data_IF_129722915840
#
_entry.id   IF_129722915840
#
_cell.length_a   1.000
_cell.length_b   1.000
_cell.length_c   1.000
_cell.angle_alpha   90.00
_cell.angle_beta   90.00
_cell.angle_gamma   90.00
#
_symmetry.space_group_name_H-M   'P 1'
#
loop_
_entity.id
_entity.type
_entity.pdbx_description
1 polymer ?
#
# COMPACT_ATOMS: atom_id res chain seq x y z
N UNK A 1 10.97 -14.63 -16.65
CA UNK A 1 11.15 -16.17 -15.00
C UNK A 1 9.85 -16.63 -14.77
N UNK A 2 9.58 -17.66 -14.60
CA UNK A 2 8.16 -18.26 -14.25
C UNK A 2 8.20 -18.13 -12.46
N UNK A 3 6.95 -17.99 -11.86
CA UNK A 3 7.17 -18.18 -10.67
C UNK A 3 7.87 -19.51 -9.84
N UNK A 4 8.15 -20.31 -9.98
CA UNK A 4 8.53 -21.50 -9.86
C UNK A 4 10.08 -21.77 -10.03
N UNK A 5 10.73 -21.01 -11.19
CA UNK A 5 11.90 -20.82 -10.91
C UNK A 5 12.23 -19.66 -10.42
N UNK A 6 12.11 -18.77 -9.97
CA UNK A 6 12.14 -17.70 -8.85
C UNK A 6 12.29 -18.10 -7.32
N UNK A 7 11.05 -19.06 -6.95
CA UNK A 7 10.86 -19.36 -5.51
C UNK A 7 11.98 -20.53 -5.34
N UNK A 8 12.48 -21.47 -6.72
CA UNK A 8 13.82 -21.92 -6.52
C UNK A 8 14.92 -21.15 -5.79
N UNK A 9 15.17 -20.16 -6.68
CA UNK A 9 16.76 -19.20 -6.43
C UNK A 9 15.83 -18.72 -4.82
N UNK A 10 14.95 -18.09 -4.66
CA UNK A 10 14.61 -17.56 -3.50
C UNK A 10 15.06 -18.47 -2.50
N UNK A 11 14.56 -19.69 -2.37
CA UNK A 11 15.09 -20.62 -1.83
C UNK A 11 16.23 -21.30 -1.51
N UNK A 12 17.31 -20.52 -2.50
CA UNK A 12 18.55 -20.86 -2.30
C UNK A 12 19.44 -20.13 -1.48
N UNK A 13 18.90 -18.59 -1.78
CA UNK A 13 19.11 -17.22 -1.01
C UNK A 13 18.59 -17.38 0.30
N UNK A 14 17.29 -17.59 0.29
CA UNK A 14 16.86 -17.32 2.30
C UNK A 14 15.98 -18.62 2.39
N UNK A 15 17.04 -20.32 2.89
CA UNK A 15 16.84 -21.68 2.97
C UNK A 15 15.46 -21.60 3.76
N UNK A 16 15.54 -20.71 5.21
CA UNK A 16 14.37 -21.03 5.82
C UNK A 16 12.84 -20.48 5.19
N UNK A 17 12.86 -19.32 4.65
CA UNK A 17 11.88 -18.85 4.06
C UNK A 17 10.98 -19.79 3.55
N UNK A 18 9.36 -20.06 4.20
CA UNK A 18 8.15 -19.98 3.42
C UNK A 18 7.85 -19.67 2.13
N UNK A 19 8.19 -20.21 1.26
CA UNK A 19 7.87 -19.31 -0.27
C UNK A 19 7.08 -20.46 -0.72
N UNK A 20 6.08 -20.28 -2.11
CA UNK A 20 5.35 -21.03 -2.60
C UNK A 20 4.82 -20.02 -3.93
N UNK A 21 4.85 -20.29 -4.92
CA UNK A 21 4.39 -19.90 -6.19
C UNK A 21 3.23 -20.16 -6.24
N UNK A 22 2.51 -18.86 -7.04
CA UNK A 22 0.82 -19.17 -7.42
C UNK A 22 0.35 -19.01 -9.02
N UNK A 23 -0.20 -19.79 -9.37
CA UNK A 23 -0.46 -19.94 -10.72
C UNK A 23 -1.80 -18.72 -10.88
N UNK A 24 -1.27 -17.43 -11.70
CA UNK A 24 -2.18 -16.11 -11.27
C UNK A 24 -2.08 -15.73 -12.50
N UNK A 25 -1.98 -16.17 -13.78
CA UNK A 25 -2.18 -16.16 -15.10
C UNK A 25 -2.11 -14.69 -15.89
N UNK A 26 -1.76 -13.83 -14.53
CA UNK A 26 -1.21 -12.63 -15.39
C UNK A 26 0.23 -12.29 -14.92
N UNK A 27 0.50 -12.50 -13.79
CA UNK A 27 1.67 -12.51 -13.59
C UNK A 27 2.57 -13.09 -12.60
N UNK A 28 3.90 -12.98 -12.49
CA UNK A 28 4.14 -14.56 -11.75
C UNK A 28 4.03 -14.03 -10.20
N UNK A 29 4.04 -14.68 -9.30
CA UNK A 29 3.13 -14.40 -7.76
C UNK A 29 3.73 -15.49 -6.91
N UNK A 30 4.12 -15.26 -5.88
CA UNK A 30 4.82 -15.78 -4.62
C UNK A 30 3.79 -15.32 -3.56
N UNK A 31 3.89 -16.46 -2.37
CA UNK A 31 3.45 -16.41 -1.09
C UNK A 31 4.63 -16.45 -0.29
N UNK A 32 5.05 -15.78 0.75
CA UNK A 32 5.96 -15.79 1.31
C UNK A 32 5.53 -15.14 2.84
N UNK A 33 6.67 -16.54 3.80
CA UNK A 33 6.39 -15.87 5.02
C UNK A 33 6.32 -13.82 5.41
N UNK A 34 5.95 -13.96 6.69
CA UNK A 34 6.28 -12.84 7.47
C UNK A 34 7.34 -12.46 7.93
N UNK A 35 7.98 -13.37 8.49
CA UNK A 35 9.45 -13.49 9.19
C UNK A 35 10.48 -13.32 8.18
N UNK A 36 10.56 -13.73 6.81
CA UNK A 36 11.29 -13.56 6.14
C UNK A 36 11.30 -12.58 5.13
N UNK A 37 10.15 -11.73 4.98
CA UNK A 37 9.84 -10.53 4.25
C UNK A 37 11.01 -9.23 3.59
N UNK A 38 11.79 -8.82 5.11
CA UNK A 38 12.81 -8.08 4.48
C UNK A 38 13.81 -9.06 3.92
N UNK A 39 13.91 -10.01 4.29
CA UNK A 39 15.59 -10.89 3.68
C UNK A 39 15.01 -11.26 2.01
N UNK A 40 13.70 -11.73 2.11
CA UNK A 40 13.47 -11.64 0.44
C UNK A 40 13.18 -10.65 -0.31
N UNK A 41 12.91 -9.41 0.01
CA UNK A 41 12.94 -8.31 -0.34
C UNK A 41 14.28 -7.68 -0.84
N UNK A 42 15.11 -8.03 0.01
CA UNK A 42 16.43 -7.83 0.04
C UNK A 42 17.17 -8.58 -0.99
N UNK A 43 16.97 -9.73 -0.95
CA UNK A 43 17.47 -10.08 -2.43
C UNK A 43 16.72 -10.23 -3.12
N UNK A 44 15.67 -10.04 -3.36
CA UNK A 44 14.79 -9.61 -4.83
C UNK A 44 15.47 -7.74 -5.51
N UNK A 45 15.58 -7.35 -4.72
CA UNK A 45 16.34 -6.51 -4.82
C UNK A 45 17.79 -6.71 -5.53
N UNK A 46 18.80 -7.21 -4.90
CA UNK A 46 19.99 -7.05 -4.90
C UNK A 46 20.61 -8.26 -5.81
N UNK A 47 19.61 -9.38 -5.74
CA UNK A 47 20.19 -10.31 -6.60
C UNK A 47 20.82 -10.21 -8.19
N UNK A 48 21.58 -10.54 -9.11
CA UNK A 48 22.33 -9.95 -10.01
C UNK A 48 21.07 -10.80 -10.89
N UNK A 49 20.41 -11.69 -10.87
CA UNK A 49 19.34 -12.10 -11.74
C UNK A 49 18.20 -11.64 -11.66
N UNK A 50 17.71 -10.62 -10.65
CA UNK A 50 16.28 -10.68 -9.92
C UNK A 50 16.18 -9.13 -10.51
N UNK A 51 16.73 -8.09 -10.05
CA UNK A 51 16.98 -6.60 -9.70
C UNK A 51 15.13 -6.30 -10.00
N UNK A 52 14.56 -6.94 -9.03
CA UNK A 52 12.89 -6.71 -8.45
C UNK A 52 13.93 -4.36 -7.73
N UNK A 53 14.30 -3.54 -8.35
CA UNK A 53 14.62 -2.52 -7.65
C UNK A 53 13.44 -1.48 -7.43
N UNK A 54 12.60 -1.60 -8.17
CA UNK A 54 11.46 -0.60 -8.12
C UNK A 54 10.03 -1.16 -7.42
N UNK A 55 9.22 -0.90 -6.00
CA UNK A 55 8.12 -1.27 -5.52
C UNK A 55 7.01 -0.58 -5.92
N UNK A 56 6.47 -0.97 -6.58
CA UNK A 56 5.60 -0.40 -7.36
C UNK A 56 4.23 0.17 -6.48
N UNK A 57 3.68 -0.73 -5.40
CA UNK A 57 2.58 -0.15 -4.59
C UNK A 57 2.81 -1.41 -3.63
N UNK A 58 2.42 -1.27 -2.55
CA UNK A 58 1.77 -2.26 -1.54
C UNK A 58 0.32 -1.75 -1.21
N UNK A 59 -0.67 -2.87 -1.46
CA UNK A 59 -1.87 -2.52 -0.68
C UNK A 59 -2.33 -3.61 0.09
N UNK A 60 -3.68 -4.01 0.37
CA UNK A 60 -4.05 -5.22 1.30
C UNK A 60 -5.26 -5.85 1.06
N UNK A 61 -5.91 -6.93 1.20
CA UNK A 61 -7.04 -7.62 0.72
C UNK A 61 -7.56 -8.53 2.26
N UNK A 62 -8.81 -7.86 2.56
CA UNK A 62 -9.80 -8.56 3.16
C UNK A 62 -10.24 -9.64 3.71
N UNK A 63 -10.09 -10.86 3.58
CA UNK A 63 -10.41 -11.97 2.41
C UNK A 63 -11.52 -12.74 4.11
N UNK A 64 -12.19 -12.09 4.89
CA UNK A 64 -12.89 -12.30 5.64
C UNK A 64 -14.38 -12.71 5.26
N UNK A 65 -14.74 -14.19 5.32
CA UNK A 65 -14.72 -14.70 6.31
C UNK A 65 -13.38 -16.49 6.68
N UNK A 66 -12.87 -15.88 5.54
CA UNK A 66 -11.35 -16.73 5.29
C UNK A 66 -10.32 -16.71 6.46
N UNK A 67 -9.47 -17.28 6.67
CA UNK A 67 -8.30 -17.52 7.49
C UNK A 67 -7.10 -18.16 6.93
N UNK A 68 -5.85 -17.36 7.20
CA UNK A 68 -5.66 -16.16 7.25
C UNK A 68 -5.99 -14.99 6.50
N UNK A 69 -6.98 -13.97 7.70
CA UNK A 69 -7.97 -13.00 6.91
C UNK A 69 -7.22 -12.15 6.12
N UNK A 70 -5.91 -11.22 6.68
CA UNK A 70 -5.74 -10.55 5.76
C UNK A 70 -4.57 -11.22 4.60
N UNK A 71 -4.18 -10.61 3.80
CA UNK A 71 -3.23 -10.56 2.24
C UNK A 71 -2.86 -9.20 2.24
N UNK A 72 -1.41 -9.09 2.30
CA UNK A 72 -0.66 -8.10 2.05
C UNK A 72 -0.29 -8.30 0.50
N UNK A 73 0.12 -7.09 -0.15
CA UNK A 73 0.43 -7.16 -1.65
C UNK A 73 1.24 -6.65 -2.11
N UNK A 74 2.54 -6.51 -2.46
CA UNK A 74 3.54 -6.08 -2.88
C UNK A 74 3.94 -6.52 -4.14
N UNK A 75 3.90 -5.06 -5.27
CA UNK A 75 4.14 -5.09 -6.73
C UNK A 75 5.20 -4.67 -7.07
N UNK A 76 5.90 -5.89 -7.58
CA UNK A 76 7.24 -5.48 -7.66
C UNK A 76 8.07 -5.27 -9.40
N UNK A 77 8.65 -4.52 -9.60
CA UNK A 77 8.83 -4.82 -10.91
C UNK A 77 10.92 -4.27 -11.05
N UNK A 78 11.30 -4.87 -12.20
CA UNK A 78 12.33 -4.77 -12.31
C UNK A 78 12.65 -4.25 -14.04
N UNK A 79 13.17 -3.38 -14.33
CA UNK A 79 13.26 -2.02 -15.01
C UNK A 79 14.43 -2.60 -16.20
N UNK A 80 15.05 -3.68 -16.02
CA UNK A 80 15.89 -4.65 -16.80
C UNK A 80 17.04 -3.69 -17.28
N UNK A 81 17.68 -3.37 -18.32
CA UNK A 81 18.79 -2.48 -18.81
C UNK A 81 18.33 -0.86 -18.65
N UNK A 82 17.34 -0.53 -18.45
CA UNK A 82 17.11 0.97 -18.38
C UNK A 82 17.29 1.52 -16.67
N UNK A 83 17.59 0.34 -16.02
CA UNK A 83 18.07 0.55 -14.46
C UNK A 83 19.21 -0.26 -13.78
N UNK A 84 20.15 -0.74 -14.49
CA UNK A 84 21.33 -1.70 -14.06
C UNK A 84 21.51 -1.48 -12.91
N UNK A 85 21.56 -2.02 -11.53
CA UNK A 85 22.03 -2.72 -10.36
C UNK A 85 23.66 -2.51 -10.71
N UNK A 86 24.48 -1.67 -9.79
CA UNK A 86 25.55 -1.76 -10.36
C UNK A 86 26.50 -2.62 -9.55
N UNK A 87 27.03 -3.64 -11.07
CA UNK A 87 28.06 -4.36 -10.94
C UNK A 87 27.41 -5.68 -11.39
N UNK A 88 25.21 -5.95 -12.00
CA UNK A 88 24.52 -6.20 -13.10
C UNK A 88 24.98 -6.50 -13.90
N UNK A 89 24.77 -7.99 -14.81
CA UNK A 89 24.36 -7.89 -15.88
C UNK A 89 22.97 -7.62 -16.35
N UNK A 90 22.65 -7.19 -17.71
CA UNK A 90 21.44 -7.25 -18.26
C UNK A 90 20.74 -8.49 -17.91
N UNK A 91 19.46 -7.66 -16.89
CA UNK A 91 18.39 -8.46 -16.88
C UNK A 91 16.59 -7.99 -17.79
N UNK A 92 15.91 -8.75 -17.66
CA UNK A 92 14.96 -8.87 -19.17
C UNK A 92 13.59 -7.51 -18.07
N UNK A 93 13.48 -6.46 -18.43
CA UNK A 93 11.94 -6.16 -17.43
C UNK A 93 11.13 -7.06 -17.65
N UNK A 94 10.64 -7.30 -15.89
CA UNK A 94 9.72 -8.22 -15.17
C UNK A 94 8.85 -7.76 -14.30
N UNK A 95 7.87 -8.10 -13.78
CA UNK A 95 6.71 -7.59 -12.74
C UNK A 95 6.64 -9.24 -12.00
N UNK A 96 6.59 -8.54 -10.77
CA UNK A 96 6.41 -9.69 -9.56
C UNK A 96 5.21 -9.28 -8.62
N UNK A 97 4.37 -10.67 -8.40
CA UNK A 97 3.28 -10.11 -6.94
C UNK A 97 3.56 -10.58 -5.59
N UNK A 98 3.84 -10.27 -4.79
CA UNK A 98 4.45 -10.97 -3.90
C UNK A 98 3.47 -11.28 -2.76
N UNK A 99 2.84 -11.75 -2.03
CA UNK A 99 1.78 -11.70 -0.84
C UNK A 99 2.15 -12.45 0.09
N UNK A 100 1.80 -11.71 1.38
CA UNK A 100 1.74 -12.10 2.79
C UNK A 100 0.60 -12.44 3.59
N UNK A 101 0.30 -13.69 3.81
CA UNK A 101 -0.50 -13.56 4.66
C UNK A 101 -0.76 -13.44 5.71
N UNK A 102 -1.68 -12.66 6.93
CA UNK A 102 -2.11 -12.43 8.25
C UNK A 102 -3.22 -12.66 8.90
N UNK A 103 -3.00 -13.36 10.25
CA UNK A 103 -4.09 -13.83 10.89
C UNK A 103 -4.70 -12.43 11.46
N UNK A 104 -6.05 -12.76 11.79
CA UNK A 104 -7.04 -11.57 12.18
C UNK A 104 -6.95 -11.34 13.24
N UNK A 105 -6.14 -11.81 14.49
CA UNK A 105 -5.86 -11.80 16.00
C UNK A 105 -4.56 -11.09 15.61
N UNK A 106 -3.17 -11.15 14.91
CA UNK A 106 -2.11 -10.54 14.79
C UNK A 106 -1.91 -9.72 13.58
N UNK A 107 -2.95 -8.81 12.75
CA UNK A 107 -2.38 -8.55 11.82
C UNK A 107 -1.13 -7.36 11.17
N UNK A 108 -0.20 -7.73 11.29
CA UNK A 108 1.27 -7.04 11.70
C UNK A 108 2.00 -7.93 10.79
N UNK A 109 3.14 -7.05 9.88
CA UNK A 109 4.18 -7.22 9.44
C UNK A 109 5.91 -6.61 9.88
N UNK A 110 6.91 -6.96 9.29
CA UNK A 110 7.75 -5.52 9.54
C UNK A 110 7.54 -4.89 8.10
N UNK A 111 7.58 -3.89 8.44
CA UNK A 111 8.16 -2.42 7.32
C UNK A 111 8.92 -2.82 6.32
N UNK A 112 8.97 -3.19 5.10
CA UNK A 112 9.86 -2.96 3.72
C UNK A 112 10.65 -1.41 3.58
N UNK A 113 10.63 -0.23 4.53
CA UNK A 113 11.33 0.49 4.25
C UNK A 113 12.49 0.90 4.31
N UNK A 114 12.83 -0.10 4.87
CA UNK A 114 14.64 -0.29 4.77
C UNK A 114 14.82 -0.93 3.82
N UNK A 115 14.23 -1.86 2.64
CA UNK A 115 14.80 -2.40 1.36
C UNK A 115 14.16 -1.31 0.22
N UNK A 116 13.03 -0.76 0.61
CA UNK A 116 12.33 0.27 -0.38
C UNK A 116 11.76 1.68 0.78
N UNK A 117 12.56 2.88 0.44
CA UNK A 117 11.69 3.44 1.29
C UNK A 117 10.81 3.93 0.72
N UNK A 118 10.42 4.11 -1.08
CA UNK A 118 8.94 4.16 -1.17
C UNK A 118 7.59 3.55 -0.79
N UNK A 119 8.35 2.16 -0.12
CA UNK A 119 7.27 1.70 0.62
C UNK A 119 6.08 2.72 2.19
N UNK A 120 6.78 3.11 2.46
CA UNK A 120 6.45 4.30 3.26
C UNK A 120 5.21 4.58 3.42
N UNK A 121 4.95 5.11 2.04
CA UNK A 121 3.32 5.71 2.28
C UNK A 121 2.63 4.75 1.52
N UNK A 122 2.54 3.81 1.31
CA UNK A 122 1.47 2.70 0.40
C UNK A 122 1.48 1.75 2.10
N UNK A 123 2.55 1.68 2.63
CA UNK A 123 2.00 1.12 4.46
C UNK A 123 1.24 2.00 5.12
N UNK A 124 1.35 3.36 5.07
CA UNK A 124 0.50 4.20 5.89
C UNK A 124 -1.27 3.84 5.40
N UNK A 125 -0.91 4.17 3.84
CA UNK A 125 -2.66 3.47 3.56
C UNK A 125 -3.01 2.38 3.79
N UNK A 126 -2.27 1.31 4.04
CA UNK A 126 -2.98 -0.28 4.31
C UNK A 126 -3.29 0.04 5.87
N UNK A 127 -2.38 0.63 6.24
CA UNK A 127 -2.67 0.46 7.88
C UNK A 127 -3.60 1.27 8.15
N UNK A 128 -4.01 2.80 7.22
CA UNK A 128 -5.28 4.03 7.79
C UNK A 128 -6.72 2.76 6.96
N UNK A 129 -6.77 2.32 6.19
CA UNK A 129 -7.71 1.60 5.57
C UNK A 129 -7.61 0.19 6.13
N UNK A 130 -6.91 -0.64 6.24
CA UNK A 130 -7.13 -1.80 6.97
C UNK A 130 -7.01 -2.53 8.44
N UNK A 131 -6.11 -1.66 9.20
CA UNK A 131 -5.58 -1.60 10.11
C UNK A 131 -3.99 -2.36 10.03
N UNK A 132 -3.81 -3.06 9.44
CA UNK A 132 -2.72 -3.63 9.29
C UNK A 132 -1.76 -2.80 10.15
N UNK A 133 -0.45 -3.25 10.98
CA UNK A 133 0.47 -2.69 11.54
C UNK A 133 1.93 -2.76 11.04
N UNK A 134 2.74 -2.03 10.71
CA UNK A 134 4.23 -2.47 9.67
C UNK A 134 5.16 -2.03 10.87
N UNK A 135 6.01 -3.00 11.31
CA UNK A 135 6.65 -2.85 12.93
C UNK A 135 7.94 -2.35 12.45
N UNK A 136 8.58 -1.48 12.96
CA UNK A 136 9.36 -0.47 12.54
C UNK A 136 9.10 0.65 11.34
N UNK A 137 8.52 0.77 11.21
CA UNK A 137 7.82 1.66 10.16
C UNK A 137 8.19 3.27 10.72
N UNK A 138 9.02 3.82 10.08
CA UNK A 138 9.63 5.44 10.85
C UNK A 138 8.12 6.16 11.02
N UNK A 139 7.10 6.09 10.48
CA UNK A 139 6.13 7.14 10.49
C UNK A 139 4.31 6.55 10.51
N UNK A 140 3.82 5.75 11.24
CA UNK A 140 3.13 5.02 11.32
C UNK A 140 1.62 5.83 11.60
N UNK A 141 1.39 6.74 11.04
CA UNK A 141 0.16 7.33 11.06
C UNK A 141 -1.03 7.28 9.60
N UNK A 142 -2.13 7.55 10.33
CA UNK A 142 -3.19 7.69 9.16
C UNK A 142 -2.77 8.95 8.07
N UNK A 143 -3.16 8.75 6.78
CA UNK A 143 -2.45 9.34 5.84
C UNK A 143 -4.20 10.14 4.75
N UNK A 144 -4.92 8.89 4.65
CA UNK A 144 -6.40 9.15 3.57
C UNK A 144 -7.33 9.40 4.47
N UNK A 145 -7.60 8.94 6.04
CA UNK A 145 -8.76 8.69 6.87
C UNK A 145 -8.38 10.51 8.02
N UNK A 146 -9.12 11.17 8.69
CA UNK A 146 -8.79 12.11 9.32
C UNK A 146 -8.55 11.66 10.60
N UNK A 147 -7.87 12.56 11.71
CA UNK A 147 -6.91 11.74 12.92
C UNK A 147 -8.05 11.10 13.85
N UNK A 148 -9.08 11.41 13.34
CA UNK A 148 -10.22 11.00 14.81
C UNK A 148 -11.34 10.16 13.95
N UNK A 149 -10.86 9.70 13.01
CA UNK A 149 -11.94 8.87 12.60
C UNK A 149 -12.02 7.41 13.31
N UNK A 150 -12.71 6.79 13.29
CA UNK A 150 -12.61 5.41 14.25
C UNK A 150 -12.75 4.05 13.05
N UNK A 151 -11.95 3.25 14.05
CA UNK A 151 -11.69 1.87 12.44
C UNK A 151 -11.44 2.07 11.67
N UNK A 152 -11.51 1.02 10.45
CA UNK A 152 -10.82 1.43 8.94
C UNK A 152 -11.40 0.45 8.01
N UNK A 153 -11.91 1.38 7.15
CA UNK A 153 -13.20 1.67 6.28
C UNK A 153 -13.52 0.34 4.99
N UNK A 154 -12.18 -0.04 4.88
CA UNK A 154 -12.01 -1.43 3.79
C UNK A 154 -11.80 -2.43 4.70
N UNK A 155 -12.28 -2.45 5.73
CA UNK A 155 -12.10 -4.20 6.48
C UNK A 155 -14.30 -4.31 5.71
N UNK A 156 -14.19 -5.64 5.73
CA UNK A 156 -15.34 -6.19 5.71
C UNK A 156 -16.18 -6.52 6.74
N UNK A 157 -16.10 -6.22 8.21
CA UNK A 157 -16.44 -5.91 9.11
C UNK A 157 -17.09 -4.45 9.38
N UNK A 158 -16.43 -3.47 8.78
CA UNK A 158 -16.50 -2.32 8.88
C UNK A 158 -18.13 -1.73 8.25
N UNK A 159 -19.01 -0.80 9.06
CA UNK A 159 -20.39 -0.72 8.37
C UNK A 159 -20.53 -0.05 7.08
N UNK A 160 -20.63 -0.51 6.30
CA UNK A 160 -20.67 0.34 5.18
C UNK A 160 -21.71 1.89 5.00
N UNK A 161 -22.74 2.21 6.34
CA UNK A 161 -23.41 3.02 6.64
C UNK A 161 -23.30 3.56 7.64
N UNK A 162 -22.53 4.47 8.03
CA UNK A 162 -22.28 4.54 9.17
C UNK A 162 -23.11 6.07 9.04
N UNK A 163 -24.39 6.12 10.05
CA UNK A 163 -25.63 6.87 10.02
C UNK A 163 -24.87 7.74 11.29
N UNK A 164 -24.20 9.25 10.66
CA UNK A 164 -23.90 10.17 11.63
C UNK A 164 -25.42 10.59 12.32
N UNK A 165 -25.20 10.41 13.22
CA UNK A 165 -26.22 11.10 13.93
C UNK A 165 -26.94 12.42 13.71
N UNK A 166 -27.86 12.41 12.67
CA UNK A 166 -28.62 13.67 12.34
C UNK A 166 -28.64 14.70 12.98
N UNK A 167 -28.37 14.75 14.38
CA UNK A 167 -28.84 15.26 15.08
C UNK A 167 -27.68 16.43 15.87
N UNK A 168 -26.43 16.17 15.48
CA UNK A 168 -25.02 17.08 15.37
C UNK A 168 -24.67 17.76 14.03
N UNK A 169 -25.13 17.13 12.64
CA UNK A 169 -25.07 17.91 10.75
C UNK A 169 -26.49 17.98 10.47
N UNK A 170 -26.47 19.45 10.23
CA UNK A 170 -27.50 20.12 9.67
C UNK A 170 -26.33 20.85 8.42
N UNK A 171 -26.99 19.95 7.31
CA UNK A 171 -25.92 20.20 6.12
C UNK A 171 -26.46 22.14 5.45
N UNK A 172 -25.72 22.74 6.05
CA UNK A 172 -25.23 24.31 5.82
C UNK A 172 -26.48 24.14 4.31
N UNK A 173 -27.88 23.94 4.46
CA UNK A 173 -28.39 24.35 3.20
C UNK A 173 -28.46 26.03 2.78
N UNK A 174 -27.67 26.78 2.20
CA UNK A 174 -27.79 28.02 1.62
C UNK A 174 -28.96 28.39 0.55
N UNK A 175 -29.85 29.34 0.76
CA UNK A 175 -30.93 29.56 -0.16
C UNK A 175 -29.87 30.29 -1.78
N UNK A 176 -30.62 29.97 -3.00
CA UNK A 176 -29.74 29.83 -3.86
C UNK A 176 -29.23 32.02 -4.06
N UNK A 177 -30.55 32.44 -3.48
CA UNK A 177 -29.71 34.11 -2.61
C UNK A 177 -28.86 34.22 -1.89
N UNK A 178 -29.16 33.32 -0.83
CA UNK A 178 -27.39 33.40 0.08
C UNK A 178 -26.43 32.84 -0.54
N UNK A 179 -26.30 32.11 -1.41
CA UNK A 179 -25.54 31.70 -2.46
C UNK A 179 -25.02 32.86 -3.41
N UNK A 180 -25.58 32.99 -4.59
CA UNK A 180 -25.60 34.12 -5.00
C UNK A 180 -24.95 35.25 -3.96
N UNK A 181 -25.46 35.59 -2.70
CA UNK A 181 -25.00 36.85 -2.08
C UNK A 181 -23.25 36.39 -1.64
N UNK A 182 -23.16 35.08 -1.03
CA UNK A 182 -21.63 35.16 -0.96
C UNK A 182 -20.98 34.97 -2.06
N UNK A 183 -21.10 34.85 -3.07
CA UNK A 183 -20.22 34.96 -4.80
C UNK A 183 -20.05 35.91 -5.02
N UNK A 184 -21.01 36.65 -5.00
CA UNK A 184 -20.85 38.28 -5.05
C UNK A 184 -19.84 39.11 -4.16
N UNK A 185 -20.14 38.52 -2.84
CA UNK A 185 -19.01 39.32 -1.56
C UNK A 185 -17.78 38.74 -1.53
N UNK A 186 -17.03 37.45 -2.29
CA UNK A 186 -16.17 36.71 -2.57
C UNK A 186 -15.83 37.71 -3.41
N UNK A 187 -16.49 37.77 -4.77
CA UNK A 187 -15.23 38.48 -6.15
C UNK A 187 -15.66 39.83 -5.92
N UNK A 188 -16.35 40.56 -4.57
CA UNK A 188 -15.70 42.29 -4.20
C UNK A 188 -14.29 42.00 -3.14
N UNK A 189 -14.33 40.92 -2.56
CA UNK A 189 -12.91 40.74 -1.80
C UNK A 189 -12.05 40.70 -2.33
N UNK A 190 -11.89 39.76 -3.74
CA UNK A 190 -10.61 39.86 -5.01
C UNK A 190 -10.73 40.94 -5.41
N UNK A 191 -11.36 41.62 -5.76
CA UNK A 191 -11.84 42.55 -6.39
C UNK A 191 -10.72 43.43 -5.96
N UNK A 192 -10.80 44.20 -4.27
CA UNK A 192 -10.17 44.72 -3.28
C UNK A 192 -9.08 44.59 -3.04
N UNK A 193 -8.39 43.15 -3.64
CA UNK A 193 -7.21 43.23 -3.46
C UNK A 193 -6.19 42.80 -4.83
N UNK A 194 -6.89 42.94 -5.79
CA UNK A 194 -6.09 43.43 -6.57
C UNK A 194 -5.94 44.66 -7.50
N UNK A 195 -6.93 45.65 -6.79
CA UNK A 195 -7.04 46.67 -6.70
C UNK A 195 -5.49 47.88 -5.60
N UNK A 196 -5.11 46.76 -4.64
CA UNK A 196 -3.84 47.33 -3.90
C UNK A 196 -2.17 46.76 -4.13
N UNK A 197 -2.25 46.21 -5.40
CA UNK A 197 -1.07 45.96 -6.06
C UNK A 197 -0.74 47.25 -7.14
#
# INVERSE_FOLDING_TARGET
MDASSLVALLRQAVPDAAIDAIDSGDMPSIVVSREHLIAICGTLRDHPSLQFALLVDVTAVDLLPEEPRYELVYHLASLGEHYPTAGAGPVAPSRLRMKVRLPADDPRAPTVTSVYPSAGWPEREVYDLFGISFDGHPDLRRILMPDDWVGHPLRKDYPVQIRKDTASWSPVQLSPEEFAANVRAARERAAKQAGRE
#
